data_IF_191795538274
#
_entry.id   IF_191795538274
#
_cell.length_a   1.000
_cell.length_b   1.000
_cell.length_c   1.000
_cell.angle_alpha   90.00
_cell.angle_beta   90.00
_cell.angle_gamma   90.00
#
_symmetry.space_group_name_H-M   'P 1'
#
loop_
_entity.id
_entity.type
_entity.pdbx_description
1 polymer ?
#
# COMPACT_ATOMS: atom_id res chain seq x y z
N UNK A 1 6.77 2.26 -16.12
CA UNK A 1 6.61 3.36 -15.21
C UNK A 1 7.19 3.07 -14.09
N UNK A 2 8.21 4.07 -13.39
CA UNK A 2 8.63 4.38 -12.10
C UNK A 2 7.56 4.56 -11.09
N UNK A 3 7.41 4.53 -9.75
CA UNK A 3 6.95 4.77 -8.92
C UNK A 3 8.28 5.54 -8.27
N UNK A 4 7.73 7.06 -8.08
CA UNK A 4 8.48 8.69 -7.38
C UNK A 4 7.51 8.40 -5.75
N UNK A 5 8.53 8.68 -4.68
CA UNK A 5 7.86 8.88 -3.61
C UNK A 5 8.85 10.42 -3.35
N UNK A 6 8.66 11.50 -3.42
CA UNK A 6 9.32 12.59 -3.55
C UNK A 6 8.34 13.46 -2.88
N UNK A 7 7.05 13.95 -2.44
CA UNK A 7 6.51 14.68 -1.16
C UNK A 7 4.83 13.23 -1.47
N UNK A 8 5.16 13.42 -0.19
CA UNK A 8 4.35 11.82 0.27
C UNK A 8 2.57 12.74 0.11
N UNK A 9 2.62 13.50 1.51
CA UNK A 9 1.22 14.53 0.77
C UNK A 9 1.04 15.49 0.08
N UNK A 10 -0.34 15.62 -0.84
CA UNK A 10 -0.08 15.92 -2.33
C UNK A 10 -1.67 16.64 -2.11
N UNK A 11 -2.40 16.74 -1.27
CA UNK A 11 -3.80 17.29 -1.33
C UNK A 11 -4.48 16.97 -1.74
N UNK A 12 -4.32 15.74 -2.92
CA UNK A 12 -5.09 15.32 -4.35
C UNK A 12 -5.99 14.59 -3.67
N UNK A 13 -6.18 14.24 -2.36
CA UNK A 13 -7.09 12.90 -1.92
C UNK A 13 -8.28 13.65 -1.33
N UNK A 14 -7.96 14.56 -0.52
CA UNK A 14 -8.74 15.58 0.49
C UNK A 14 -10.41 15.58 0.29
N UNK A 15 -10.62 15.12 -0.97
CA UNK A 15 -12.29 15.39 -1.36
C UNK A 15 -12.73 13.90 -1.26
N UNK A 16 -12.01 13.11 -1.14
CA UNK A 16 -12.35 11.49 -0.72
C UNK A 16 -12.41 10.76 -1.94
N UNK A 17 -11.51 11.11 -3.07
CA UNK A 17 -11.19 10.26 -4.23
C UNK A 17 -9.50 10.21 -4.50
N UNK A 18 -9.67 9.48 -4.88
CA UNK A 18 -7.87 8.86 -5.51
C UNK A 18 -7.74 8.08 -7.08
N UNK A 19 -6.60 8.54 -6.87
CA UNK A 19 -6.39 8.07 -9.14
C UNK A 19 -5.67 6.37 -8.38
N UNK A 20 -6.15 5.86 -9.46
CA UNK A 20 -5.31 4.43 -9.89
C UNK A 20 -4.43 4.60 -10.65
N UNK A 21 -3.58 3.27 -10.76
CA UNK A 21 -2.61 3.50 -11.57
C UNK A 21 -2.33 3.54 -13.28
N UNK A 22 -3.68 4.05 -14.14
CA UNK A 22 -4.34 4.19 -14.99
C UNK A 22 -4.54 5.69 -15.18
N UNK A 23 -4.78 6.44 -13.55
CA UNK A 23 -4.88 7.54 -13.42
C UNK A 23 -6.18 8.14 -13.69
N UNK A 24 -7.26 6.84 -13.76
CA UNK A 24 -8.20 7.50 -13.51
C UNK A 24 -8.78 7.65 -11.91
N UNK A 25 -10.11 8.68 -11.41
CA UNK A 25 -10.22 8.48 -10.00
C UNK A 25 -11.17 8.04 -9.54
N UNK A 26 -11.68 7.33 -8.33
CA UNK A 26 -12.31 6.71 -8.11
C UNK A 26 -12.70 7.24 -6.55
N UNK A 27 -13.84 7.04 -6.12
CA UNK A 27 -14.37 6.96 -4.48
C UNK A 27 -13.36 5.86 -3.51
N UNK A 28 -13.30 6.82 -2.25
CA UNK A 28 -12.10 6.19 -1.41
C UNK A 28 -12.73 4.68 -1.09
N UNK A 29 -13.65 4.33 -1.53
CA UNK A 29 -14.35 3.70 -0.97
C UNK A 29 -14.73 2.83 -2.48
N UNK A 30 -14.10 2.81 -3.23
CA UNK A 30 -13.96 1.55 -4.31
C UNK A 30 -13.53 0.41 -3.92
N UNK A 31 -14.14 -0.63 -4.69
CA UNK A 31 -13.80 -2.19 -4.32
C UNK A 31 -12.40 -2.53 -4.36
N UNK A 32 -11.94 -1.94 -5.87
CA UNK A 32 -10.63 -1.84 -6.34
C UNK A 32 -9.43 -1.38 -5.54
N UNK A 33 -9.71 -0.50 -5.11
CA UNK A 33 -9.08 0.52 -3.90
C UNK A 33 -9.37 0.09 -2.54
N UNK A 34 -9.58 -0.96 -2.03
CA UNK A 34 -10.08 -2.12 -0.35
C UNK A 34 -9.28 -3.14 -0.94
N UNK A 35 -9.51 -3.78 -2.03
CA UNK A 35 -8.68 -4.88 -2.80
C UNK A 35 -7.20 -4.68 -2.39
N UNK A 36 -6.49 -3.68 -3.00
CA UNK A 36 -4.94 -3.19 -2.81
C UNK A 36 -4.87 -2.42 -1.04
N UNK A 37 -5.75 -2.43 -0.87
CA UNK A 37 -5.13 -1.66 0.43
C UNK A 37 -5.38 -2.40 1.06
N UNK A 38 -6.16 -3.90 1.18
CA UNK A 38 -6.00 -5.24 2.09
C UNK A 38 -4.70 -5.70 2.40
N UNK A 39 -3.64 -5.88 0.62
CA UNK A 39 -2.91 -6.45 0.32
C UNK A 39 -2.00 -5.89 1.25
N UNK A 40 -2.12 -3.99 1.26
CA UNK A 40 -0.93 -3.00 1.76
C UNK A 40 -0.63 -3.29 3.08
N UNK A 41 -1.93 -3.79 3.75
CA UNK A 41 -2.19 -4.07 5.06
C UNK A 41 -1.69 -5.56 5.76
N UNK A 42 -1.44 -6.23 4.77
CA UNK A 42 -0.92 -7.54 4.84
C UNK A 42 0.33 -7.58 4.71
N UNK A 43 0.64 -6.72 3.75
CA UNK A 43 2.50 -6.68 3.75
C UNK A 43 2.55 -5.78 4.74
N UNK A 44 2.16 -5.31 5.54
CA UNK A 44 2.58 -4.81 6.73
C UNK A 44 3.27 -5.35 7.81
N UNK A 45 1.85 -6.45 8.12
CA UNK A 45 1.89 -7.22 8.73
C UNK A 45 3.07 -8.26 8.83
N UNK A 46 3.26 -8.89 7.65
CA UNK A 46 4.27 -9.56 7.62
C UNK A 46 5.38 -8.73 7.76
N UNK A 47 6.10 -7.33 7.34
CA UNK A 47 7.02 -6.86 7.64
C UNK A 47 7.16 -6.65 9.73
N UNK A 48 5.75 -6.90 10.23
CA UNK A 48 6.09 -6.72 11.37
C UNK A 48 6.29 -8.26 12.07
N UNK A 49 6.03 -9.19 11.50
CA UNK A 49 6.77 -11.25 11.35
C UNK A 49 7.72 -10.71 11.36
N UNK A 50 8.32 -10.15 10.37
CA UNK A 50 9.87 -10.75 10.18
C UNK A 50 10.13 -9.55 10.89
N UNK A 51 10.44 -7.98 11.55
CA UNK A 51 10.89 -7.86 12.67
C UNK A 51 10.68 -8.23 13.59
N UNK A 52 10.01 -9.26 14.33
CA UNK A 52 9.64 -9.24 15.73
C UNK A 52 9.35 -10.82 15.70
N UNK A 53 9.23 -11.11 14.97
CA UNK A 53 9.08 -13.20 14.74
C UNK A 53 9.96 -14.03 15.23
N UNK A 54 11.06 -13.55 15.35
CA UNK A 54 12.77 -14.41 15.11
C UNK A 54 12.59 -15.44 14.10
N UNK A 55 11.50 -15.52 12.89
CA UNK A 55 11.71 -16.22 11.84
C UNK A 55 13.31 -16.69 11.45
N UNK A 56 13.03 -18.01 11.04
CA UNK A 56 14.09 -18.65 10.31
C UNK A 56 15.33 -18.02 9.19
N UNK A 57 16.02 -17.73 9.11
CA UNK A 57 16.80 -16.53 7.97
C UNK A 57 16.53 -17.11 6.32
N UNK A 58 16.03 -17.57 6.44
CA UNK A 58 15.37 -18.66 4.67
C UNK A 58 14.24 -17.81 4.72
N UNK A 59 13.31 -17.50 5.86
CA UNK A 59 12.25 -16.76 5.65
C UNK A 59 11.95 -15.39 5.82
N UNK A 60 13.38 -14.73 6.54
CA UNK A 60 13.32 -13.22 6.75
C UNK A 60 14.18 -12.58 6.00
N UNK A 61 14.16 -13.15 4.81
CA UNK A 61 15.25 -12.72 3.56
C UNK A 61 14.57 -13.17 1.79
N UNK A 62 13.86 -13.47 2.00
CA UNK A 62 12.80 -13.94 0.56
C UNK A 62 12.75 -12.07 0.42
#
# INVERSE_FOLDING_TARGET
MAVHLTRIYTKTDDEGTTALGDMSRVSKTDPRLAAYADVDEANSSIGVAIALGQLPEELATL
#
